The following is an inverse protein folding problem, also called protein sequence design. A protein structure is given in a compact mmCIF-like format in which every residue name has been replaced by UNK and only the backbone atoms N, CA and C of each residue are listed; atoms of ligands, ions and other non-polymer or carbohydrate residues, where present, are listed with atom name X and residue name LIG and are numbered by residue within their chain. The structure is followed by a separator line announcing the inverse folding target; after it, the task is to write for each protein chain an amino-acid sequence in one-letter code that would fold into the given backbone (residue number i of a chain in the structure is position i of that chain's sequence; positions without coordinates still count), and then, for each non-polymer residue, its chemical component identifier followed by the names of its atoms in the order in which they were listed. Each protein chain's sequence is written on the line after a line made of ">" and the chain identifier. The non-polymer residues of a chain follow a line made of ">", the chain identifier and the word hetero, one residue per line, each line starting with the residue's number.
data_IF_892156806329
#
_entry.id   IF_892156806329
#
_cell.length_a   1.000
_cell.length_b   1.000
_cell.length_c   1.000
_cell.angle_alpha   90.00
_cell.angle_beta   90.00
_cell.angle_gamma   90.00
#
_symmetry.space_group_name_H-M   'P 1'
#
loop_
_entity.id
_entity.type
_entity.pdbx_description
1 polymer ?
#
# COMPACT_ATOMS: atom_id res chain seq x y z
N UNK A 1 18.47 4.62 5.85
CA UNK A 1 20.22 5.19 6.35
C UNK A 1 19.83 6.87 6.86
N UNK A 2 19.36 7.47 6.01
CA UNK A 2 19.32 8.89 5.99
C UNK A 2 18.55 8.95 7.42
N UNK A 3 17.56 8.32 7.58
CA UNK A 3 16.58 8.33 8.55
C UNK A 3 17.06 8.48 10.19
N UNK A 4 17.68 7.60 10.45
CA UNK A 4 18.59 7.03 11.82
C UNK A 4 19.76 8.27 12.05
N UNK A 5 20.13 9.20 11.25
CA UNK A 5 21.14 10.02 11.32
C UNK A 5 20.48 11.57 11.07
N UNK A 6 19.14 11.54 10.77
CA UNK A 6 18.80 12.81 10.28
C UNK A 6 19.50 14.11 11.36
N UNK A 7 19.68 13.57 12.31
CA UNK A 7 19.72 14.83 12.96
C UNK A 7 21.49 15.34 13.53
N UNK A 8 21.77 14.69 12.80
CA UNK A 8 23.35 14.84 12.77
C UNK A 8 23.27 15.30 10.72
N UNK A 9 22.94 15.11 10.26
CA UNK A 9 22.15 15.25 8.51
C UNK A 9 22.08 16.92 8.07
N UNK A 10 21.15 17.20 8.92
CA UNK A 10 19.99 18.47 8.68
C UNK A 10 19.70 19.12 9.98
N UNK A 11 20.05 18.91 11.58
CA UNK A 11 20.15 19.20 12.75
C UNK A 11 18.95 18.88 13.10
N UNK A 12 18.63 18.95 14.43
CA UNK A 12 17.38 18.71 15.28
C UNK A 12 16.05 19.19 14.88
N UNK A 13 14.78 18.28 14.86
CA UNK A 13 13.29 18.63 14.47
C UNK A 13 13.11 19.73 15.42
N UNK A 14 13.44 20.51 16.18
CA UNK A 14 13.23 21.30 17.12
C UNK A 14 12.03 22.25 16.78
N UNK A 15 12.03 22.73 15.51
CA UNK A 15 10.79 23.48 15.29
C UNK A 15 9.29 22.36 14.87
N UNK A 16 9.17 21.29 14.99
CA UNK A 16 8.08 20.40 14.99
C UNK A 16 7.63 20.00 16.32
N UNK A 17 5.90 19.40 17.16
CA UNK A 17 5.24 19.52 18.07
C UNK A 17 6.17 17.99 18.52
N UNK A 18 7.13 18.14 19.79
CA UNK A 18 7.67 17.12 20.40
C UNK A 18 6.52 16.21 20.86
N UNK A 19 5.00 16.43 21.00
CA UNK A 19 4.14 15.38 21.49
C UNK A 19 4.09 14.25 20.31
N UNK A 20 4.51 14.76 19.10
CA UNK A 20 4.49 13.37 18.25
C UNK A 20 5.78 12.67 17.81
N UNK A 21 5.80 11.77 17.56
CA UNK A 21 7.26 11.00 16.68
C UNK A 21 8.09 11.57 15.88
N UNK A 22 9.33 11.97 15.56
CA UNK A 22 10.08 12.98 14.85
C UNK A 22 11.19 11.79 14.17
N UNK A 23 11.40 11.60 12.98
CA UNK A 23 10.40 11.70 11.87
C UNK A 23 9.08 10.13 12.50
N UNK A 24 7.96 10.47 12.01
CA UNK A 24 6.61 9.34 11.51
C UNK A 24 7.06 8.91 10.17
N UNK A 25 6.36 7.45 10.13
CA UNK A 25 5.93 7.03 8.78
C UNK A 25 4.12 7.12 8.76
N UNK A 26 3.98 7.49 8.07
CA UNK A 26 2.33 7.42 8.11
C UNK A 26 1.40 6.24 8.17
N UNK A 27 1.98 5.25 7.86
CA UNK A 27 1.39 4.30 8.20
C UNK A 27 1.57 3.83 9.80
N UNK A 28 2.50 4.39 10.51
CA UNK A 28 2.23 4.45 12.04
C UNK A 28 0.93 5.07 12.60
N UNK A 29 1.28 6.34 11.85
CA UNK A 29 -0.53 6.93 12.18
C UNK A 29 -1.38 6.41 12.01
N UNK A 30 -1.81 5.69 10.79
CA UNK A 30 -2.94 5.01 10.10
C UNK A 30 -2.95 3.54 10.73
N UNK A 31 -2.12 3.11 11.24
CA UNK A 31 -2.01 1.76 12.59
C UNK A 31 -2.89 2.85 14.23
N UNK A 32 -1.69 2.96 14.60
CA UNK A 32 -2.64 4.08 16.14
C UNK A 32 -3.85 4.47 15.89
N UNK A 33 -4.42 5.04 14.94
CA UNK A 33 -6.33 5.36 14.48
C UNK A 33 -7.05 4.56 14.19
N UNK A 34 -6.33 3.24 13.60
CA UNK A 34 -7.50 2.00 13.63
C UNK A 34 -7.77 1.37 15.10
N UNK A 35 -6.33 1.31 15.49
CA UNK A 35 -6.17 0.82 17.20
C UNK A 35 -6.93 1.31 17.83
N UNK A 36 -7.20 2.52 17.89
CA UNK A 36 -7.98 3.43 18.58
C UNK A 36 -9.17 3.58 18.42
N UNK A 37 -9.71 2.91 17.22
CA UNK A 37 -11.48 2.87 16.46
C UNK A 37 -11.51 4.25 16.16
N UNK A 38 -10.79 4.98 15.45
CA UNK A 38 -11.20 6.27 15.49
C UNK A 38 -11.69 6.33 13.59
N UNK A 39 -11.05 5.20 12.99
CA UNK A 39 -11.47 5.01 11.73
C UNK A 39 -12.57 4.04 11.83
N UNK A 40 -13.96 4.08 11.14
CA UNK A 40 -14.35 3.28 10.45
C UNK A 40 -14.03 2.38 9.66
N UNK A 41 -14.45 1.16 9.20
CA UNK A 41 -13.43 0.39 8.23
C UNK A 41 -14.32 -0.52 7.32
N UNK A 42 -14.75 -0.23 6.16
CA UNK A 42 -15.36 -1.71 5.70
C UNK A 42 -14.51 -2.53 4.86
N UNK A 43 -13.86 -3.71 5.04
CA UNK A 43 -13.04 -4.29 4.53
C UNK A 43 -13.47 -5.01 2.94
N UNK A 44 -14.70 -5.19 3.04
CA UNK A 44 -15.68 -5.85 1.73
C UNK A 44 -15.10 -4.86 0.26
N UNK A 45 -14.93 -3.77 0.31
CA UNK A 45 -14.38 -2.61 -0.57
C UNK A 45 -13.20 -2.62 -1.25
N UNK A 46 -12.57 -3.81 -0.44
CA UNK A 46 -11.03 -4.59 -1.46
C UNK A 46 -11.11 -6.05 -1.81
N UNK A 47 -12.47 -6.46 -1.47
CA UNK A 47 -12.67 -8.12 -1.99
C UNK A 47 -12.44 -8.64 -3.25
N UNK A 48 -12.39 -7.44 -4.03
CA UNK A 48 -12.73 -7.73 -5.74
C UNK A 48 -10.69 -7.96 -5.51
N UNK A 49 -9.71 -8.10 -4.70
CA UNK A 49 -8.47 -8.05 -4.20
C UNK A 49 -7.96 -9.28 -3.83
N UNK A 50 -6.98 -10.03 -4.18
CA UNK A 50 -6.12 -10.90 -3.29
C UNK A 50 -4.98 -10.53 -3.67
N UNK A 51 -4.78 -9.81 -2.59
CA UNK A 51 -3.12 -9.16 -2.48
C UNK A 51 -1.91 -9.60 -1.75
N UNK A 52 -0.94 -9.23 -2.10
CA UNK A 52 0.14 -9.34 -1.56
C UNK A 52 1.04 -8.21 -1.08
N UNK A 53 2.07 -8.07 -0.47
CA UNK A 53 2.82 -7.12 0.30
C UNK A 53 4.06 -6.94 -0.16
N UNK A 54 4.87 -5.87 -0.83
CA UNK A 54 6.24 -5.58 -0.90
C UNK A 54 6.89 -4.93 0.24
N UNK A 55 7.56 -5.73 0.93
CA UNK A 55 8.62 -5.00 1.92
C UNK A 55 9.61 -4.24 1.26
N UNK A 56 9.57 -2.76 1.04
CA UNK A 56 10.01 -1.74 0.64
C UNK A 56 11.73 -1.74 0.97
N UNK A 57 12.55 -1.92 0.73
CA UNK A 57 13.60 -2.82 0.60
C UNK A 57 14.61 -1.38 1.92
N UNK A 58 14.55 0.07 1.59
CA UNK A 58 15.21 0.98 2.89
C UNK A 58 14.25 0.84 4.28
N UNK A 59 13.16 0.56 4.03
CA UNK A 59 11.96 0.36 4.91
C UNK A 59 12.21 -0.90 6.05
N UNK A 60 12.49 -1.95 5.16
CA UNK A 60 12.96 -3.73 5.74
C UNK A 60 14.21 -3.10 6.51
N UNK A 61 14.85 -2.96 5.97
CA UNK A 61 16.55 -2.55 6.10
C UNK A 61 17.19 -1.88 6.93
N UNK A 62 16.86 -0.22 6.66
CA UNK A 62 17.64 0.54 6.79
C UNK A 62 16.56 1.58 7.88
N UNK A 63 15.59 1.26 8.11
CA UNK A 63 14.94 1.93 8.99
C UNK A 63 13.73 1.04 10.10
N UNK A 64 13.11 1.96 11.04
CA UNK A 64 12.51 0.94 11.66
C UNK A 64 11.15 1.69 12.19
N UNK A 65 9.87 1.29 12.27
CA UNK A 65 8.62 1.95 12.21
C UNK A 65 7.88 1.35 13.41
N UNK A 66 7.28 2.07 14.40
CA UNK A 66 6.68 2.12 15.51
C UNK A 66 7.59 2.34 16.82
N UNK A 67 7.28 1.70 18.23
CA UNK A 67 7.79 1.10 19.29
C UNK A 67 8.90 -0.21 19.58
N UNK A 68 8.52 -0.72 18.89
CA UNK A 68 9.03 -1.81 18.84
C UNK A 68 10.01 -2.84 17.70
N UNK A 69 11.00 -3.57 17.97
CA UNK A 69 11.73 -4.00 16.89
C UNK A 69 10.72 -4.88 16.18
N UNK A 70 11.19 -4.82 14.33
CA UNK A 70 10.08 -5.35 13.57
C UNK A 70 9.33 -4.79 13.14
N UNK A 71 9.09 -3.67 13.85
CA UNK A 71 7.28 -2.74 13.61
C UNK A 71 7.24 -2.31 11.82
N UNK A 72 8.70 -2.23 11.24
CA UNK A 72 8.75 -2.03 10.06
C UNK A 72 7.93 -2.97 8.84
N UNK A 73 8.01 -4.42 9.45
CA UNK A 73 7.20 -5.28 8.75
C UNK A 73 6.26 -5.75 9.12
N UNK A 74 5.60 -5.50 10.67
CA UNK A 74 4.18 -5.81 11.14
C UNK A 74 3.34 -4.83 10.95
N UNK A 75 3.77 -3.18 11.28
CA UNK A 75 2.71 -2.49 10.64
C UNK A 75 2.22 -2.03 9.46
N UNK A 76 2.83 -2.35 8.37
CA UNK A 76 2.02 -2.18 7.21
C UNK A 76 1.20 -3.55 6.76
N UNK A 77 1.53 -5.49 7.51
CA UNK A 77 0.41 -6.10 7.22
C UNK A 77 -0.38 -5.77 8.48
N UNK A 78 -0.41 -5.41 9.23
CA UNK A 78 -1.64 -4.90 10.48
C UNK A 78 -2.51 -4.00 9.83
N UNK A 79 -2.08 -2.97 8.97
CA UNK A 79 -3.30 -2.26 8.33
C UNK A 79 -3.56 -2.90 7.13
N UNK A 80 -2.97 -3.90 6.41
CA UNK A 80 -3.70 -4.45 5.33
C UNK A 80 -4.81 -5.55 5.77
N UNK A 81 -4.34 -5.99 6.82
CA UNK A 81 -5.60 -7.11 7.36
C UNK A 81 -6.79 -6.36 8.03
N UNK A 82 -6.33 -5.18 8.04
CA UNK A 82 -7.30 -4.11 8.66
C UNK A 82 -8.53 -3.76 7.75
N UNK A 83 -7.93 -3.65 6.31
CA UNK A 83 -8.41 -3.14 5.28
C UNK A 83 -8.81 -3.67 4.09
N UNK A 84 -8.45 -5.18 4.13
CA UNK A 84 -8.38 -6.23 2.93
C UNK A 84 -8.99 -7.86 3.79
N UNK A 85 -9.88 -8.37 2.76
CA UNK A 85 -9.99 -9.38 3.69
C UNK A 85 -8.89 -10.90 2.95
N UNK A 86 -8.31 -10.65 1.74
CA UNK A 86 -8.00 -11.67 1.20
C UNK A 86 -6.44 -11.24 1.16
N UNK A 87 -5.79 -11.17 2.13
CA UNK A 87 -3.78 -11.19 1.81
C UNK A 87 -3.19 -12.33 2.10
N UNK A 88 -2.58 -12.54 0.84
CA UNK A 88 -1.26 -13.92 0.95
C UNK A 88 0.27 -12.95 1.10
N UNK A 89 1.31 -13.09 1.91
CA UNK A 89 2.67 -13.17 1.92
C UNK A 89 2.97 -14.06 0.68
N UNK A 90 4.01 -13.41 0.21
CA UNK A 90 4.94 -14.35 -0.66
C UNK A 90 6.08 -15.11 0.25
N UNK A 91 6.40 -16.21 -0.07
CA UNK A 91 7.56 -16.98 0.36
C UNK A 91 8.20 -16.19 1.22
N UNK A 92 8.60 -16.93 2.23
CA UNK A 92 9.41 -15.91 3.53
C UNK A 92 10.97 -16.00 3.21
N UNK A 93 11.52 -16.42 2.43
CA UNK A 93 13.17 -16.46 1.73
C UNK A 93 12.92 -14.80 0.84
N UNK A 94 11.67 -14.29 0.84
CA UNK A 94 11.58 -13.21 -0.06
C UNK A 94 10.66 -12.11 0.36
N UNK A 95 10.86 -12.06 1.62
CA UNK A 95 9.84 -10.68 2.49
C UNK A 95 10.83 -10.63 3.47
N UNK A 96 10.08 -9.44 4.30
CA UNK A 96 11.05 -8.52 5.58
C UNK A 96 12.44 -8.20 4.95
N UNK A 97 13.50 -8.68 6.07
CA UNK A 97 15.01 -8.47 5.68
C UNK A 97 15.40 -8.92 4.66
N UNK A 98 14.95 -10.11 3.65
CA UNK A 98 15.17 -11.04 2.71
C UNK A 98 14.64 -10.22 1.36
N UNK A 99 13.94 -9.04 1.56
CA UNK A 99 12.96 -8.44 0.59
C UNK A 99 13.86 -8.32 -0.84
N UNK A 100 13.31 -8.56 -1.87
CA UNK A 100 14.19 -8.08 -3.26
C UNK A 100 13.80 -6.88 -3.69
N UNK A 101 14.56 -5.88 -4.34
CA UNK A 101 14.74 -4.64 -4.64
C UNK A 101 13.47 -4.54 -5.52
N UNK A 102 12.84 -3.08 -5.69
CA UNK A 102 12.14 -2.86 -6.63
C UNK A 102 12.86 -2.90 -8.17
N UNK A 103 14.17 -2.36 -7.97
CA UNK A 103 15.03 -1.80 -9.55
C UNK A 103 15.16 -0.31 -9.62
N UNK A 104 14.27 0.41 -8.67
CA UNK A 104 13.71 1.48 -8.89
C UNK A 104 14.95 2.72 -8.08
N UNK A 105 15.04 2.49 -7.14
CA UNK A 105 15.58 3.02 -5.86
C UNK A 105 17.23 3.43 -6.17
N UNK A 106 17.97 4.40 -5.06
CA UNK A 106 18.92 4.45 -5.55
C UNK A 106 19.73 5.75 -6.79
N UNK A 107 18.64 6.71 -7.30
CA UNK A 107 18.68 7.97 -8.26
C UNK A 107 18.43 6.54 -9.69
N UNK A 108 17.46 5.34 -9.47
CA UNK A 108 17.49 4.50 -10.66
C UNK A 108 16.32 4.97 -11.89
N UNK A 109 15.20 5.44 -10.88
CA UNK A 109 14.35 6.30 -11.48
C UNK A 109 13.86 7.24 -12.33
N UNK A 110 14.99 6.87 -13.85
CA UNK A 110 14.82 7.69 -14.73
C UNK A 110 14.30 6.88 -15.92
N UNK A 111 13.76 7.53 -17.15
CA UNK A 111 13.91 6.83 -18.17
C UNK A 111 14.39 5.94 -19.33
N UNK A 112 15.66 6.65 -19.22
CA UNK A 112 17.02 6.10 -19.74
C UNK A 112 17.44 5.01 -19.27
N UNK A 113 17.31 4.72 -17.96
CA UNK A 113 17.43 3.33 -16.85
C UNK A 113 16.87 2.34 -17.23
N UNK A 114 15.58 2.23 -18.07
CA UNK A 114 14.45 1.27 -18.12
C UNK A 114 15.22 -0.05 -18.14
N UNK A 115 16.09 -0.37 -18.90
CA UNK A 115 16.54 -1.81 -19.29
C UNK A 115 16.76 -2.34 -17.84
N UNK A 116 17.78 -1.49 -16.83
CA UNK A 116 18.16 -1.51 -16.26
C UNK A 116 17.78 -1.65 -14.49
N UNK A 117 16.42 -1.36 -14.93
CA UNK A 117 15.42 -1.39 -13.56
C UNK A 117 14.27 -2.15 -13.70
N UNK A 118 14.14 -3.17 -14.91
CA UNK A 118 13.65 -3.65 -15.31
C UNK A 118 14.42 -5.34 -14.83
N UNK A 119 15.77 -5.62 -15.29
CA UNK A 119 16.14 -6.21 -15.15
C UNK A 119 16.79 -6.30 -13.69
N UNK A 120 16.97 -4.99 -13.05
CA UNK A 120 17.04 -5.38 -11.32
C UNK A 120 15.73 -5.83 -10.57
N UNK A 121 14.82 -5.27 -11.29
CA UNK A 121 12.93 -6.15 -10.62
C UNK A 121 12.99 -7.30 -10.31
N UNK A 122 13.87 -8.66 -11.80
CA UNK A 122 14.19 -9.66 -11.65
C UNK A 122 13.16 -10.33 -11.00
N UNK A 123 14.64 -10.85 -9.37
CA UNK A 123 14.11 -11.60 -8.85
C UNK A 123 12.74 -11.04 -7.70
N UNK A 124 12.85 -9.81 -7.94
CA UNK A 124 11.02 -9.53 -7.02
C UNK A 124 9.45 -9.76 -8.03
N UNK A 125 10.00 -10.40 -9.61
CA UNK A 125 9.13 -10.14 -10.79
C UNK A 125 9.17 -11.96 -10.48
N UNK A 126 9.98 -12.90 -9.98
CA UNK A 126 9.95 -13.98 -9.69
C UNK A 126 9.17 -14.53 -8.40
N UNK A 127 9.46 -13.73 -7.87
CA UNK A 127 8.75 -13.73 -6.28
C UNK A 127 6.90 -13.94 -6.54
N UNK A 128 6.73 -12.56 -7.20
CA UNK A 128 5.64 -12.19 -7.62
C UNK A 128 4.60 -13.50 -8.26
N UNK A 129 5.57 -13.65 -9.56
CA UNK A 129 4.75 -14.99 -10.32
C UNK A 129 4.34 -15.78 -9.83
N UNK A 130 5.29 -16.52 -9.02
CA UNK A 130 5.13 -17.54 -8.23
C UNK A 130 3.66 -17.33 -6.85
N UNK A 131 3.33 -16.63 -6.86
CA UNK A 131 2.60 -16.24 -5.46
C UNK A 131 1.05 -15.94 -6.01
N UNK A 132 1.39 -15.70 -7.12
CA UNK A 132 0.14 -14.84 -8.46
C UNK A 132 -0.10 -16.51 -8.83
N UNK A 133 0.56 -17.83 -9.22
CA UNK A 133 0.28 -19.34 -9.87
C UNK A 133 0.11 -20.04 -8.68
N UNK A 134 0.98 -19.68 -7.67
CA UNK A 134 0.30 -20.70 -6.56
C UNK A 134 -0.58 -20.95 -5.77
N UNK A 135 -1.11 -19.28 -5.34
CA UNK A 135 -2.41 -18.70 -4.33
C UNK A 135 -3.21 -17.67 -5.02
N UNK A 136 -3.17 -17.40 -6.53
CA UNK A 136 -3.78 -16.83 -6.89
C UNK A 136 -3.60 -15.52 -6.51
N UNK A 137 -2.69 -14.98 -6.43
CA UNK A 137 -2.97 -13.68 -5.70
C UNK A 137 -2.80 -12.53 -7.08
N UNK A 138 -3.54 -11.28 -7.01
CA UNK A 138 -4.06 -10.43 -8.19
C UNK A 138 -3.42 -9.11 -8.04
N UNK A 139 -2.91 -8.53 -6.58
CA UNK A 139 -1.94 -7.37 -6.18
C UNK A 139 -1.40 -7.24 -5.54
N UNK A 140 -0.17 -6.63 -5.49
CA UNK A 140 0.62 -6.16 -4.81
C UNK A 140 0.71 -4.56 -4.38
N UNK A 141 0.52 -4.42 -3.18
CA UNK A 141 0.59 -3.60 -2.29
C UNK A 141 2.01 -3.01 -1.80
N UNK A 142 2.53 -1.07 -2.11
CA UNK A 142 3.48 -1.06 -1.24
C UNK A 142 3.35 0.83 -0.63
N UNK A 143 4.34 0.78 0.03
CA UNK A 143 4.13 1.77 0.74
C UNK A 143 5.31 2.99 0.66
N UNK A 144 6.10 2.58 -0.57
CA UNK A 144 7.26 4.19 -0.73
C UNK A 144 6.74 3.88 -2.51
N UNK A 145 6.53 5.27 -1.94
CA UNK A 145 6.29 5.97 -3.54
C UNK A 145 7.29 5.76 -4.88
N UNK A 146 8.42 4.89 -4.64
CA UNK A 146 9.41 4.95 -5.25
C UNK A 146 9.21 3.62 -5.95
N UNK A 147 8.53 2.46 -4.90
CA UNK A 147 8.56 1.10 -5.64
C UNK A 147 6.89 1.36 -6.04
N UNK A 148 6.07 1.79 -5.77
CA UNK A 148 4.67 2.05 -6.71
C UNK A 148 5.03 2.66 -7.92
N UNK A 149 5.75 3.68 -8.15
CA UNK A 149 5.98 4.21 -9.38
C UNK A 149 7.49 3.28 -10.31
N UNK A 150 8.02 2.86 -9.79
CA UNK A 150 8.60 1.78 -10.50
C UNK A 150 7.94 0.46 -11.24
N UNK A 151 6.80 0.07 -9.89
CA UNK A 151 6.22 -0.77 -10.52
C UNK A 151 5.12 -1.15 -11.85
N UNK A 152 4.44 -0.04 -11.45
CA UNK A 152 4.00 0.22 -12.48
C UNK A 152 3.92 1.01 -14.41
N UNK A 153 5.74 1.02 -14.25
CA UNK A 153 6.18 0.92 -15.54
C UNK A 153 6.95 -0.39 -15.89
N UNK A 154 7.49 -1.30 -14.62
CA UNK A 154 8.32 -2.39 -14.52
C UNK A 154 7.21 -3.58 -14.88
N UNK A 155 6.02 -3.64 -14.29
CA UNK A 155 4.91 -5.26 -14.27
C UNK A 155 4.32 -5.49 -15.52
N UNK A 156 4.43 -4.17 -16.81
CA UNK A 156 3.95 -4.38 -18.10
C UNK A 156 4.96 -5.65 -18.95
N UNK A 157 6.71 -5.31 -18.76
CA UNK A 157 7.64 -5.73 -19.61
C UNK A 157 7.53 -7.35 -18.69
N UNK A 158 6.70 -7.55 -18.01
CA UNK A 158 6.56 -9.21 -17.12
C UNK A 158 5.22 -9.50 -17.52
N UNK A 159 4.34 -8.88 -18.39
CA UNK A 159 3.25 -9.50 -18.73
C UNK A 159 2.25 -9.27 -17.55
N UNK A 160 2.21 -8.55 -16.76
CA UNK A 160 1.29 -8.17 -15.75
C UNK A 160 0.69 -6.18 -15.86
N UNK A 161 -0.52 -6.19 -15.73
CA UNK A 161 -0.90 -4.94 -16.12
C UNK A 161 -0.39 -4.12 -14.58
N UNK A 162 0.20 -2.41 -15.18
CA UNK A 162 0.41 -1.27 -14.45
C UNK A 162 -0.78 -1.21 -13.43
N UNK A 163 -1.82 -1.31 -13.34
CA UNK A 163 -2.95 -1.41 -12.06
C UNK A 163 -2.71 -2.57 -10.75
N UNK A 164 -1.85 -3.49 -11.14
CA UNK A 164 -1.63 -4.35 -9.94
C UNK A 164 -1.06 -4.23 -9.00
N UNK A 165 -0.36 -3.24 -9.03
CA UNK A 165 0.44 -2.51 -8.16
C UNK A 165 -0.27 -0.93 -7.41
N UNK A 166 -0.51 -1.60 -6.33
CA UNK A 166 -1.51 -0.42 -5.57
C UNK A 166 -0.51 -0.07 -4.04
N UNK A 167 -1.08 0.94 -3.54
CA UNK A 167 -0.29 1.61 -2.12
C UNK A 167 -1.23 1.17 -1.29
N UNK A 168 -0.63 0.98 0.02
CA UNK A 168 -1.77 0.26 1.68
C UNK A 168 -2.51 1.19 1.77
N UNK A 169 -2.38 2.69 1.70
CA UNK A 169 -3.02 4.08 1.72
C UNK A 169 -3.97 4.06 0.97
N UNK A 170 -3.91 3.36 -0.56
CA UNK A 170 -5.41 3.46 -1.26
C UNK A 170 -6.12 2.48 -0.85
N UNK A 171 -5.90 1.14 -0.49
CA UNK A 171 -6.81 0.42 0.09
C UNK A 171 -7.25 1.13 1.32
N UNK A 172 -6.44 1.75 2.27
CA UNK A 172 -7.18 2.54 3.31
C UNK A 172 -8.12 3.34 3.02
N UNK A 173 -8.02 4.03 1.81
CA UNK A 173 -9.21 5.31 1.20
C UNK A 173 -10.43 4.09 0.87
N UNK A 174 -10.13 2.92 -0.16
CA UNK A 174 -10.79 2.45 -0.68
C UNK A 174 -12.13 1.97 0.20
N UNK A 175 -11.60 1.06 1.89
CA UNK A 175 -12.08 0.91 2.89
C UNK A 175 -12.81 1.61 4.09
N UNK A 176 -12.57 3.21 4.09
CA UNK A 176 -12.70 4.01 4.71
C UNK A 176 -14.11 4.57 4.93
N UNK A 177 -15.19 4.87 5.70
CA UNK A 177 -16.23 5.33 5.88
C UNK A 177 -16.18 6.82 6.39
N UNK A 178 -16.51 7.56 5.95
CA UNK A 178 -16.45 8.84 6.25
C UNK A 178 -18.06 8.97 6.83
N UNK A 179 -17.88 9.98 7.81
CA UNK A 179 -19.28 10.45 8.42
C UNK A 179 -19.61 11.03 7.22
N UNK A 180 -21.07 11.02 7.22
CA UNK A 180 -21.50 11.91 6.39
C UNK A 180 -21.67 11.28 4.65
N UNK A 181 -20.91 9.87 4.44
CA UNK A 181 -21.30 9.40 3.09
C UNK A 181 -22.29 8.40 2.96
N UNK A 182 -23.05 9.13 2.05
CA UNK A 182 -24.14 7.83 1.58
C UNK A 182 -23.45 6.40 0.79
N UNK A 183 -24.13 5.88 1.42
CA UNK A 183 -24.18 4.21 0.45
C UNK A 183 -24.51 4.61 -0.80
N UNK A 184 -24.33 4.32 -1.51
CA UNK A 184 -25.35 4.52 -3.05
C UNK A 184 -26.38 3.83 -3.57
N UNK A 185 -26.80 3.06 -2.05
CA UNK A 185 -28.20 2.05 -2.34
C UNK A 185 -29.02 2.73 -2.12
N UNK A 186 -29.35 4.02 -2.17
CA UNK A 186 -30.70 4.99 -1.84
C UNK A 186 -31.22 5.49 -3.33
N UNK A 187 -30.50 5.24 -4.50
CA UNK A 187 -30.94 6.26 -5.42
C UNK A 187 -31.64 5.87 -6.54
N UNK A 188 -32.39 4.42 -6.51
CA UNK A 188 -33.09 3.82 -7.32
C UNK A 188 -34.35 3.54 -6.59
N UNK A 189 -34.97 4.57 -5.85
CA UNK A 189 -36.39 3.90 -5.59
C UNK A 189 -37.47 5.47 -4.96
N UNK A 190 -37.28 6.34 -6.15
CA UNK A 190 -38.33 7.60 -6.35
C UNK A 190 -39.11 6.74 -8.09
N UNK A 191 -40.41 6.44 -7.36
CA UNK A 191 -40.81 6.02 -8.63
C UNK A 191 -41.28 6.80 -9.94
N UNK A 192 -41.67 6.39 -11.03
CA UNK A 192 -42.56 6.82 -11.87
C UNK A 192 -43.83 6.53 -11.67
N UNK A 193 -44.28 7.25 -10.62
CA UNK A 193 -46.04 7.28 -10.64
C UNK A 193 -46.22 7.81 -12.30
N UNK A 194 -46.61 6.93 -13.11
CA UNK A 194 -47.36 7.33 -14.36
C UNK A 194 -48.92 8.06 -13.54
N UNK A 195 -48.81 9.10 -14.18
CA UNK A 195 -49.96 9.95 -13.91
C UNK A 195 -51.04 9.74 -15.53
N UNK A 196 -51.85 8.72 -15.59
CA UNK A 196 -52.67 8.27 -16.14
C UNK A 196 -53.74 9.43 -16.71
N UNK A 197 -53.60 10.80 -16.73
CA UNK A 197 -55.28 11.14 -16.78
C UNK A 197 -55.91 10.51 -18.01
N UNK A 198 -57.20 10.24 -17.85
CA UNK A 198 -57.84 10.01 -18.79
C UNK A 198 -59.12 11.00 -19.09
N UNK A 199 -58.76 12.34 -19.00
CA UNK A 199 -59.76 13.48 -20.23
C UNK A 199 -58.98 14.90 -19.99
N UNK A 200 -58.30 14.90 -20.50
CA UNK A 200 -57.59 16.46 -21.11
C UNK A 200 -56.92 16.55 -22.27
#
# INVERSE_FOLDING_TARGET
>A
VAYAFLNTLAGPFDFLDPKYPVPQHILEFTWDQIQKGNLKLDKSANDDKVLTFHDSCNVARATRMGDKPGGQLEIPRNVIKAVCNNFVDMHHDTIGEKTFCCGGGGGLLTDDLMEIRVKGALPRMTALKNVMEEEGVTHMAAICAICKSQFTKVLPYYGMDMNQIVSIHQLVSEAIILTGQNSGDEEDEEGDEEDDDPDA
#
